data_IF_118730278117
#
_entry.id   IF_118730278117
#
_cell.length_a   1.000
_cell.length_b   1.000
_cell.length_c   1.000
_cell.angle_alpha   90.00
_cell.angle_beta   90.00
_cell.angle_gamma   90.00
#
_symmetry.space_group_name_H-M   'P 1'
#
loop_
_entity.id
_entity.type
_entity.pdbx_description
1 polymer ?
#
# COMPACT_ATOMS: atom_id res chain seq x y z
N UNK A 1 -19.05 -20.47 -21.49
CA UNK A 1 -19.67 -19.30 -20.02
C UNK A 1 -18.12 -18.70 -19.67
N UNK A 2 -18.08 -17.41 -19.63
CA UNK A 2 -16.71 -16.68 -18.88
C UNK A 2 -16.30 -17.39 -17.85
N UNK A 3 -15.28 -17.50 -17.49
CA UNK A 3 -14.49 -18.25 -16.16
C UNK A 3 -14.90 -17.10 -15.23
N UNK A 4 -15.67 -17.83 -13.95
CA UNK A 4 -15.30 -16.93 -12.52
C UNK A 4 -14.09 -16.43 -12.24
N UNK A 5 -14.63 -14.69 -11.90
CA UNK A 5 -13.69 -13.84 -11.51
C UNK A 5 -12.64 -14.36 -10.49
N UNK A 6 -11.54 -14.71 -9.95
CA UNK A 6 -10.81 -14.81 -9.26
C UNK A 6 -11.23 -13.89 -7.78
N UNK A 7 -10.46 -14.31 -6.78
CA UNK A 7 -10.59 -13.65 -5.72
C UNK A 7 -10.06 -12.22 -5.70
N UNK A 8 -8.50 -12.41 -6.17
CA UNK A 8 -8.17 -10.85 -5.88
C UNK A 8 -8.43 -10.21 -7.58
N UNK A 9 -9.40 -10.50 -8.24
CA UNK A 9 -9.81 -9.83 -9.41
C UNK A 9 -10.63 -9.31 -8.67
N UNK A 10 -11.94 -10.03 -8.12
CA UNK A 10 -13.22 -9.25 -7.16
C UNK A 10 -12.55 -8.58 -6.16
N UNK A 11 -11.18 -9.06 -5.48
CA UNK A 11 -11.03 -8.18 -4.52
C UNK A 11 -10.65 -6.75 -4.87
N UNK A 12 -9.93 -6.62 -5.86
CA UNK A 12 -9.65 -5.41 -6.82
C UNK A 12 -10.86 -4.24 -7.64
N UNK A 13 -11.55 -4.85 -7.89
CA UNK A 13 -13.29 -4.69 -8.26
C UNK A 13 -13.48 -3.52 -7.43
N UNK A 14 -13.95 -4.43 -5.35
CA UNK A 14 -14.26 -3.57 -4.84
C UNK A 14 -13.19 -2.55 -4.28
N UNK A 15 -12.19 -3.00 -4.13
CA UNK A 15 -10.80 -2.14 -3.56
C UNK A 15 -10.73 -0.63 -4.46
N UNK A 16 -11.14 -0.80 -5.69
CA UNK A 16 -11.21 0.27 -6.89
C UNK A 16 -12.33 1.07 -6.39
N UNK A 17 -13.76 0.78 -6.20
CA UNK A 17 -14.56 1.10 -5.93
C UNK A 17 -14.57 1.70 -4.71
N UNK A 18 -14.15 1.21 -3.49
CA UNK A 18 -13.94 2.42 -2.25
C UNK A 18 -12.69 3.63 -2.44
N UNK A 19 -12.05 3.16 -3.22
CA UNK A 19 -11.56 4.55 -3.22
C UNK A 19 -11.56 5.50 -4.27
N UNK A 20 -12.42 5.33 -5.44
CA UNK A 20 -13.10 5.85 -6.13
C UNK A 20 -14.51 6.73 -5.60
N UNK A 21 -14.47 5.73 -4.86
CA UNK A 21 -16.34 6.67 -3.90
C UNK A 21 -14.96 7.38 -2.62
N UNK A 22 -13.77 7.64 -2.49
CA UNK A 22 -12.76 8.34 -1.39
C UNK A 22 -12.77 9.52 -1.89
N UNK A 23 -12.64 9.38 -3.11
CA UNK A 23 -11.70 10.42 -3.87
C UNK A 23 -12.76 10.57 -5.64
N UNK A 24 -13.83 11.19 -5.52
CA UNK A 24 -14.70 11.41 -6.27
C UNK A 24 -14.41 12.02 -7.55
N UNK A 25 -14.26 11.93 -9.08
CA UNK A 25 -13.63 12.50 -9.87
C UNK A 25 -12.24 12.92 -9.79
N UNK A 26 -11.17 11.36 -9.36
CA UNK A 26 -9.65 11.61 -9.14
C UNK A 26 -9.33 12.91 -7.47
N UNK A 27 -10.23 13.50 -7.20
CA UNK A 27 -10.28 14.61 -6.52
C UNK A 27 -10.07 14.21 -5.11
N UNK A 28 -9.10 14.30 -4.30
CA UNK A 28 -8.21 13.75 -2.80
C UNK A 28 -8.39 14.76 -2.02
N UNK A 29 -8.82 14.75 -0.77
CA UNK A 29 -8.87 15.61 0.67
C UNK A 29 -7.39 15.82 0.48
N UNK A 30 -7.04 16.90 1.15
CA UNK A 30 -5.98 17.06 1.70
C UNK A 30 -6.03 16.79 3.47
N UNK A 31 -4.53 15.54 3.54
CA UNK A 31 -4.14 14.82 4.35
C UNK A 31 -4.12 15.68 5.55
N UNK A 32 -3.40 16.71 5.48
CA UNK A 32 -2.70 17.66 6.33
C UNK A 32 -2.96 18.69 6.98
N UNK A 33 -3.12 18.49 8.10
CA UNK A 33 -4.03 19.59 9.05
C UNK A 33 -2.53 20.45 9.82
N UNK A 34 -3.34 21.83 10.36
CA UNK A 34 -2.19 22.62 11.33
C UNK A 34 -2.60 22.17 12.90
N UNK A 35 -1.38 21.41 13.68
CA UNK A 35 -1.74 21.51 14.79
C UNK A 35 -1.07 22.17 15.26
N UNK A 36 -1.35 23.42 15.60
CA UNK A 36 -0.45 24.65 16.39
C UNK A 36 0.16 25.42 14.74
N UNK A 37 1.73 25.20 14.73
CA UNK A 37 2.36 26.14 13.48
C UNK A 37 2.77 24.57 12.84
N UNK A 38 2.37 23.09 13.29
CA UNK A 38 3.07 21.83 12.97
C UNK A 38 1.90 21.51 11.44
N UNK A 39 2.41 21.31 10.67
CA UNK A 39 1.13 20.54 9.84
C UNK A 39 1.85 19.43 10.13
N UNK A 40 0.73 18.30 10.52
CA UNK A 40 0.31 17.00 10.43
C UNK A 40 -0.34 15.85 10.02
N UNK A 41 0.16 14.87 9.41
CA UNK A 41 -0.69 14.36 8.70
C UNK A 41 -1.70 13.31 9.33
N UNK A 42 -2.92 13.68 8.40
CA UNK A 42 -4.38 12.91 8.99
C UNK A 42 -4.78 11.63 8.43
N UNK A 43 -4.20 10.67 8.18
CA UNK A 43 -4.85 9.31 7.46
C UNK A 43 -6.29 9.30 7.27
N UNK A 44 -6.70 8.79 6.29
CA UNK A 44 -8.47 8.24 6.20
C UNK A 44 -8.19 7.27 6.49
N UNK A 45 -8.25 6.90 8.16
CA UNK A 45 -8.72 5.31 8.63
C UNK A 45 -10.12 4.87 8.18
N UNK A 46 -11.38 5.66 8.15
CA UNK A 46 -12.34 5.07 7.57
C UNK A 46 -12.08 4.55 5.50
N UNK A 47 -11.33 4.87 5.14
CA UNK A 47 -11.29 3.75 3.87
C UNK A 47 -10.49 3.12 4.61
N UNK A 48 -9.17 2.93 5.10
CA UNK A 48 -8.36 1.81 5.78
C UNK A 48 -9.52 0.38 6.13
N UNK A 49 -10.32 1.06 7.19
CA UNK A 49 -11.27 -0.15 7.47
C UNK A 49 -12.01 -0.73 6.20
N UNK A 50 -12.42 -0.06 5.34
CA UNK A 50 -13.12 -0.57 4.32
C UNK A 50 -12.17 -1.47 3.76
N UNK A 51 -11.44 -1.03 3.15
CA UNK A 51 -9.81 -2.21 2.73
C UNK A 51 -10.44 -3.04 3.38
N UNK A 52 -9.79 -2.83 4.23
CA UNK A 52 -9.37 -4.28 5.33
C UNK A 52 -10.29 -5.39 5.26
N UNK A 53 -12.33 -4.49 5.40
CA UNK A 53 -13.12 -4.96 5.16
C UNK A 53 -13.37 -6.36 4.13
N UNK A 54 -12.75 -6.17 2.92
CA UNK A 54 -12.72 -6.72 2.02
C UNK A 54 -12.08 -8.27 2.02
N UNK A 55 -11.00 -8.56 2.27
CA UNK A 55 -10.37 -9.74 2.48
C UNK A 55 -11.38 -10.81 3.13
N UNK A 56 -11.80 -10.24 4.46
CA UNK A 56 -12.96 -11.02 5.06
C UNK A 56 -14.48 -11.37 5.00
N UNK A 57 -14.93 -10.05 4.03
CA UNK A 57 -16.00 -10.37 3.54
C UNK A 57 -16.08 -11.44 2.02
N UNK A 58 -14.74 -11.47 1.52
CA UNK A 58 -14.20 -12.75 0.47
C UNK A 58 -13.78 -13.63 1.07
N UNK A 59 -13.49 -14.20 2.21
CA UNK A 59 -12.84 -15.15 3.22
C UNK A 59 -11.48 -15.60 2.23
N UNK A 60 -11.09 -14.03 2.40
CA UNK A 60 -9.83 -14.57 1.23
C UNK A 60 -8.65 -14.86 2.40
N UNK A 61 -8.00 -16.33 1.80
CA UNK A 61 -7.14 -16.99 2.45
C UNK A 61 -5.54 -16.08 2.41
N UNK A 62 -4.44 -15.67 3.54
CA UNK A 62 -3.41 -15.23 3.31
C UNK A 62 -2.26 -15.10 2.01
N UNK A 63 -2.91 -16.89 1.30
CA UNK A 63 -2.13 -17.40 0.57
C UNK A 63 -2.52 -16.48 -0.74
N UNK A 64 -3.17 -16.19 -1.00
CA UNK A 64 -4.33 -15.33 -2.10
C UNK A 64 -3.49 -13.58 -1.93
N UNK A 65 -2.56 -13.46 -1.50
CA UNK A 65 -2.09 -11.91 -1.04
C UNK A 65 -3.02 -10.98 -0.84
N UNK A 66 -4.45 -10.80 -0.73
CA UNK A 66 -5.21 -10.26 -0.87
C UNK A 66 -5.18 -9.31 0.86
N UNK A 67 -5.22 -9.82 1.80
CA UNK A 67 -4.95 -9.36 2.88
C UNK A 67 -4.02 -8.49 3.22
N UNK A 68 -2.88 -8.79 2.55
CA UNK A 68 -1.84 -7.56 2.81
C UNK A 68 -1.80 -6.31 1.25
N UNK A 69 -2.96 -7.02 -0.04
CA UNK A 69 -2.71 -5.93 -0.79
C UNK A 69 -3.72 -4.61 -0.42
N UNK A 70 -4.51 -5.22 0.65
CA UNK A 70 -5.89 -4.06 1.57
C UNK A 70 -4.82 -2.45 1.68
N UNK A 71 -3.64 -3.04 2.35
CA UNK A 71 -2.54 -2.07 3.18
C UNK A 71 -1.50 -1.25 1.61
N UNK A 72 -1.06 -2.04 0.57
CA UNK A 72 -0.89 -1.15 -0.02
C UNK A 72 -1.56 -0.17 -1.16
N UNK A 73 -2.94 -0.98 -0.91
CA UNK A 73 -4.44 0.14 -1.79
C UNK A 73 -4.39 1.37 -1.15
N UNK A 74 -3.95 1.41 0.07
CA UNK A 74 -4.62 2.18 1.22
C UNK A 74 -3.14 3.50 1.30
N UNK A 75 -1.97 2.86 1.01
CA UNK A 75 -0.97 3.52 1.31
C UNK A 75 -0.85 3.97 0.04
N UNK A 76 -0.81 3.55 -1.28
CA UNK A 76 -1.00 4.25 -2.30
C UNK A 76 -2.07 5.45 -2.91
N UNK A 77 -3.24 5.72 -1.75
CA UNK A 77 -4.46 6.36 -1.71
C UNK A 77 -4.18 7.26 -0.89
N UNK A 78 -3.22 7.39 0.18
CA UNK A 78 -2.56 8.07 1.20
C UNK A 78 -1.45 9.31 0.19
N UNK A 79 -0.52 8.22 -0.25
CA UNK A 79 0.04 9.15 -1.06
C UNK A 79 -0.31 10.03 -2.26
N UNK A 80 -1.42 9.68 -3.25
CA UNK A 80 -2.24 10.51 -3.92
C UNK A 80 -2.97 11.68 -3.12
N UNK A 81 -3.77 11.40 -1.76
CA UNK A 81 -4.20 12.47 -0.61
C UNK A 81 -3.00 13.74 -0.88
N UNK A 82 -1.77 13.13 -0.34
CA UNK A 82 -0.52 13.85 -0.23
C UNK A 82 -0.21 15.23 -1.01
N UNK A 83 -0.93 14.58 -2.36
CA UNK A 83 -0.37 15.45 -3.41
C UNK A 83 -0.09 14.98 -4.48
N UNK A 84 0.67 13.46 -4.62
CA UNK A 84 1.89 12.86 -5.38
C UNK A 84 0.68 12.21 -6.56
N UNK A 85 1.51 12.75 -7.63
CA UNK A 85 1.04 12.07 -9.33
C UNK A 85 0.42 10.50 -8.76
N UNK A 86 -1.13 10.26 -9.70
CA UNK A 86 -1.98 9.19 -9.44
C UNK A 86 -0.92 8.06 -10.44
N UNK A 87 -0.51 8.57 -11.69
CA UNK A 87 0.41 7.49 -12.63
C UNK A 87 1.73 7.15 -11.73
N UNK A 88 2.54 8.16 -10.86
CA UNK A 88 3.63 8.21 -10.29
C UNK A 88 3.61 7.01 -9.14
N UNK A 89 2.49 7.02 -8.49
CA UNK A 89 2.46 6.50 -7.42
C UNK A 89 1.94 4.88 -8.03
N UNK A 90 2.32 3.90 -7.12
CA UNK A 90 2.06 2.22 -7.63
C UNK A 90 1.46 1.90 -5.97
N UNK A 91 0.93 0.80 -5.99
CA UNK A 91 -0.13 0.17 -7.26
C UNK A 91 -1.40 1.82 -8.03
N UNK A 92 -1.51 1.93 -8.75
CA UNK A 92 -2.21 2.95 -9.45
C UNK A 92 -3.60 2.39 -8.87
N UNK A 93 -4.90 3.31 -9.19
CA UNK A 93 -5.73 2.99 -8.34
C UNK A 93 -7.09 2.90 -9.99
N UNK A 94 -6.86 2.49 -10.90
CA UNK A 94 -7.05 2.01 -12.15
C UNK A 94 -5.62 0.80 -12.52
N UNK A 95 -6.06 0.18 -13.51
CA UNK A 95 -5.65 -0.68 -14.69
C UNK A 95 -4.73 0.13 -15.42
N UNK A 96 -3.77 -0.22 -15.94
CA UNK A 96 -2.41 -1.48 -15.59
C UNK A 96 -2.61 -0.95 -13.94
N UNK A 97 -2.02 -1.75 -12.99
CA UNK A 97 -1.44 -1.32 -11.41
C UNK A 97 -0.02 -0.53 -11.45
N UNK A 98 0.60 -0.79 -12.81
CA UNK A 98 2.19 -0.43 -12.88
C UNK A 98 2.01 0.10 -14.54
N UNK A 99 2.38 1.02 -14.07
CA UNK A 99 3.00 2.24 -15.47
C UNK A 99 3.98 3.29 -15.40
N UNK A 100 4.90 2.91 -15.94
CA UNK A 100 5.57 4.42 -16.08
C UNK A 100 5.07 5.51 -16.23
N UNK A 101 5.36 6.67 -15.76
CA UNK A 101 4.54 7.90 -15.94
C UNK A 101 5.02 8.16 -17.24
N UNK A 102 6.03 7.92 -18.07
CA UNK A 102 6.21 8.67 -19.54
C UNK A 102 5.32 7.79 -20.18
N UNK A 103 4.58 6.45 -20.23
CA UNK A 103 3.86 6.23 -20.76
C UNK A 103 1.84 6.54 -20.31
N UNK A 104 1.97 7.03 -19.63
CA UNK A 104 0.88 8.34 -19.23
C UNK A 104 1.07 9.09 -19.78
N UNK A 105 2.02 9.95 -19.90
CA UNK A 105 2.25 11.42 -20.51
C UNK A 105 2.26 10.93 -22.24
N UNK A 106 2.58 9.87 -22.52
CA UNK A 106 2.61 9.32 -24.38
C UNK A 106 0.64 9.34 -24.91
N UNK A 107 0.08 8.35 -23.41
CA UNK A 107 -1.36 8.08 -23.98
C UNK A 107 -2.33 9.91 -23.61
N UNK A 108 -2.27 10.60 -22.88
CA UNK A 108 -2.15 12.05 -22.65
C UNK A 108 -2.18 12.90 -24.34
N UNK A 109 -0.78 12.57 -24.50
CA UNK A 109 -0.55 13.13 -25.88
C UNK A 109 -1.13 12.87 -27.23
N UNK A 110 -1.61 11.40 -27.07
CA UNK A 110 -1.78 10.75 -28.48
C UNK A 110 -3.08 11.20 -29.01
N UNK A 111 -3.71 11.32 -29.97
CA UNK A 111 -5.14 11.59 -30.79
C UNK A 111 -6.11 10.16 -29.96
N UNK A 112 -7.48 10.88 -29.66
CA UNK A 112 -8.39 10.21 -28.67
C UNK A 112 -8.29 8.57 -29.93
N UNK A 113 -8.18 8.24 -31.06
CA UNK A 113 -8.30 6.67 -31.46
C UNK A 113 -7.16 6.16 -31.21
N UNK A 114 -6.01 6.79 -31.37
CA UNK A 114 -4.65 6.21 -31.01
C UNK A 114 -4.71 5.59 -29.29
N UNK A 115 -4.83 6.64 -28.42
CA UNK A 115 -5.03 6.35 -27.28
C UNK A 115 -6.09 5.45 -27.10
N UNK A 116 -6.91 5.71 -27.35
CA UNK A 116 -8.17 4.05 -27.31
C UNK A 116 -7.26 2.74 -27.67
N UNK A 117 -6.36 2.93 -28.38
CA UNK A 117 -5.56 1.53 -29.42
C UNK A 117 -5.13 0.89 -28.48
N UNK A 118 -4.32 1.97 -27.88
CA UNK A 118 -3.02 1.52 -27.02
C UNK A 118 -3.57 1.27 -25.31
N UNK A 119 -4.48 1.64 -25.26
CA UNK A 119 -5.40 1.70 -23.67
C UNK A 119 -5.68 0.03 -23.61
N UNK A 120 -6.64 -0.22 -25.14
CA UNK A 120 -7.17 -1.50 -25.64
C UNK A 120 -6.15 -2.83 -25.11
N UNK A 121 -4.84 -2.37 -25.40
CA UNK A 121 -3.60 -3.38 -25.53
C UNK A 121 -3.41 -3.22 -23.99
N UNK A 122 -3.16 -2.07 -23.38
CA UNK A 122 -2.65 -2.23 -21.82
C UNK A 122 -3.59 -2.66 -20.92
N UNK A 123 -4.56 -3.23 -21.27
CA UNK A 123 -5.81 -4.08 -20.63
C UNK A 123 -5.22 -5.80 -20.31
N UNK A 124 -3.93 -5.77 -21.23
CA UNK A 124 -3.23 -7.17 -20.55
C UNK A 124 -1.87 -6.62 -20.28
N UNK A 125 -1.26 -7.80 -19.34
CA UNK A 125 -0.12 -7.49 -18.80
C UNK A 125 1.07 -7.50 -20.36
N UNK A 126 1.51 -6.39 -20.50
CA UNK A 126 2.85 -5.71 -21.18
C UNK A 126 3.92 -6.01 -21.17
N UNK A 127 4.59 -6.86 -20.87
CA UNK A 127 6.41 -7.24 -20.69
C UNK A 127 7.13 -5.93 -21.26
N UNK A 128 7.62 -5.27 -19.31
CA UNK A 128 8.51 -4.65 -19.55
C UNK A 128 7.90 -2.94 -20.02
N UNK A 129 6.25 -2.83 -19.73
CA UNK A 129 5.69 -1.82 -20.30
C UNK A 129 4.61 -1.59 -18.95
N UNK A 130 3.94 -2.60 -18.53
CA UNK A 130 3.03 -2.60 -17.86
C UNK A 130 2.46 -3.53 -17.12
N UNK A 131 2.29 -3.76 -15.38
CA UNK A 131 2.22 -4.70 -14.74
C UNK A 131 1.13 -5.03 -13.53
N UNK A 132 1.37 -6.41 -12.99
CA UNK A 132 0.56 -6.21 -11.90
C UNK A 132 1.20 -6.35 -10.43
N UNK A 133 2.81 -6.58 -10.34
CA UNK A 133 3.51 -5.88 -9.52
C UNK A 133 5.16 -5.31 -9.65
N UNK A 134 5.66 -4.90 -9.31
CA UNK A 134 6.69 -3.79 -8.67
C UNK A 134 7.81 -4.29 -8.85
N UNK A 135 8.76 -4.40 -9.48
CA UNK A 135 9.96 -4.71 -9.16
C UNK A 135 11.22 -3.84 -9.16
N UNK A 136 11.94 -4.05 -8.10
CA UNK A 136 13.40 -3.03 -8.07
C UNK A 136 14.04 -3.68 -8.03
N UNK A 137 15.99 -3.64 -8.80
CA UNK A 137 17.06 -3.83 -8.53
C UNK A 137 17.19 -3.48 -7.15
N UNK A 138 17.58 -4.40 -6.10
CA UNK A 138 18.10 -3.98 -4.54
C UNK A 138 19.74 -4.05 -5.07
N UNK A 139 20.58 -4.47 -3.88
CA UNK A 139 21.97 -4.37 -3.96
C UNK A 139 22.63 -5.63 -4.98
N UNK A 140 22.05 -6.60 -4.33
CA UNK A 140 22.34 -8.16 -5.15
C UNK A 140 21.01 -8.59 -6.07
N UNK A 141 20.08 -8.47 -5.92
CA UNK A 141 19.13 -9.35 -6.08
C UNK A 141 17.79 -8.16 -6.89
N UNK A 142 16.87 -8.69 -7.61
CA UNK A 142 15.46 -8.10 -7.66
C UNK A 142 14.93 -8.23 -6.34
N UNK A 143 13.68 -6.91 -5.98
CA UNK A 143 13.23 -7.42 -4.97
C UNK A 143 11.87 -6.48 -5.27
N UNK A 144 11.40 -7.21 -5.37
CA UNK A 144 9.34 -6.73 -5.61
C UNK A 144 8.93 -5.81 -4.07
N UNK A 145 8.48 -4.53 -4.48
CA UNK A 145 7.50 -3.49 -3.42
C UNK A 145 6.62 -3.41 -3.63
N UNK A 146 6.09 -3.82 -2.72
CA UNK A 146 4.55 -3.15 -2.34
C UNK A 146 4.32 -2.19 -3.15
N UNK A 147 4.25 -0.77 -2.43
CA UNK A 147 4.48 0.49 -2.72
C UNK A 147 5.69 1.43 -3.15
N UNK A 148 5.09 1.68 -4.66
CA UNK A 148 6.92 2.26 -5.15
C UNK A 148 6.42 4.11 -5.92
N UNK A 149 6.78 4.71 -5.43
CA UNK A 149 7.65 5.75 -6.40
C UNK A 149 8.28 6.11 -7.62
N UNK A 150 8.11 6.35 -8.83
CA UNK A 150 9.78 6.13 -9.43
C UNK A 150 9.47 6.98 -10.91
N UNK A 151 10.29 7.83 -11.29
CA UNK A 151 10.49 8.12 -12.25
C UNK A 151 11.60 8.06 -13.10
N UNK A 152 11.73 8.30 -14.53
CA UNK A 152 12.98 7.59 -15.24
C UNK A 152 14.32 8.46 -14.86
N UNK A 153 13.88 10.13 -14.53
CA UNK A 153 15.28 10.71 -14.06
C UNK A 153 15.51 10.78 -12.74
N UNK A 154 14.27 10.42 -12.09
CA UNK A 154 14.78 10.65 -10.10
C UNK A 154 14.92 9.28 -9.90
N UNK A 155 14.83 7.83 -11.06
CA UNK A 155 14.80 7.12 -10.18
C UNK A 155 13.90 6.53 -8.80
N UNK A 156 13.82 5.49 -7.99
CA UNK A 156 12.89 5.49 -7.12
C UNK A 156 13.25 6.14 -6.34
N UNK A 157 12.10 7.04 -5.64
CA UNK A 157 11.63 8.04 -4.52
C UNK A 157 11.23 7.21 -3.32
N UNK A 158 10.70 6.50 -3.22
CA UNK A 158 9.75 6.34 -2.14
C UNK A 158 9.58 4.28 -2.52
N UNK A 159 10.40 3.88 -1.44
CA UNK A 159 9.79 2.41 -1.55
C UNK A 159 9.19 2.16 -0.03
N UNK A 160 7.52 1.12 -0.07
CA UNK A 160 7.19 1.08 1.15
C UNK A 160 7.29 -0.45 0.97
N UNK A 161 7.39 -1.48 2.08
CA UNK A 161 7.23 -2.93 2.31
C UNK A 161 6.09 -2.76 2.84
N UNK A 162 4.92 -3.74 2.68
CA UNK A 162 3.69 -3.89 3.85
C UNK A 162 3.82 -5.59 3.96
N UNK A 163 3.19 -5.69 5.21
CA UNK A 163 2.68 -7.01 5.55
C UNK A 163 1.94 -7.34 6.53
N UNK A 164 1.40 -8.48 6.55
CA UNK A 164 -0.12 -8.84 7.39
C UNK A 164 0.43 -10.01 8.22
N UNK A 165 -0.38 -10.47 9.04
CA UNK A 165 -0.24 -11.18 10.38
C UNK A 165 -1.10 -11.31 11.25
N UNK A 166 -2.22 -11.97 10.61
CA UNK A 166 -3.50 -12.09 11.59
C UNK A 166 -3.35 -13.38 12.29
N UNK A 167 -2.71 -14.32 12.47
CA UNK A 167 -2.43 -15.73 13.15
C UNK A 167 -1.22 -15.97 13.56
N UNK A 168 -0.84 -17.13 14.28
CA UNK A 168 0.48 -17.86 14.03
C UNK A 168 1.62 -16.95 14.78
N UNK A 169 1.33 -16.41 15.76
CA UNK A 169 2.36 -15.09 15.31
C UNK A 169 3.72 -15.78 16.41
N UNK A 170 3.62 -16.91 17.18
CA UNK A 170 4.10 -17.39 17.62
C UNK A 170 5.70 -18.42 16.57
N UNK A 171 4.79 -18.28 16.09
CA UNK A 171 6.12 -19.12 14.42
C UNK A 171 6.74 -18.59 13.60
N UNK A 172 6.12 -17.22 13.42
CA UNK A 172 6.34 -16.12 12.11
C UNK A 172 6.87 -14.68 12.41
N UNK A 173 6.90 -14.53 14.12
CA UNK A 173 7.32 -13.39 14.18
C UNK A 173 8.73 -12.61 14.02
N UNK A 174 9.94 -13.74 14.46
CA UNK A 174 10.69 -13.36 14.68
C UNK A 174 11.81 -13.37 13.27
N UNK A 175 10.84 -14.34 12.45
CA UNK A 175 11.66 -14.99 10.92
C UNK A 175 11.12 -13.72 9.96
N UNK A 176 9.55 -12.86 10.16
CA UNK A 176 9.16 -11.89 9.12
C UNK A 176 10.19 -10.74 10.41
N UNK A 177 10.31 -10.32 10.99
CA UNK A 177 11.24 -9.06 11.34
C UNK A 177 12.69 -9.27 10.66
N UNK A 178 13.41 -10.26 11.34
CA UNK A 178 14.97 -10.41 10.45
C UNK A 178 14.61 -10.41 8.78
N UNK A 179 13.88 -10.98 8.50
CA UNK A 179 13.32 -10.63 6.78
C UNK A 179 13.44 -9.33 6.39
N UNK A 180 12.72 -8.47 7.49
CA UNK A 180 12.13 -7.31 7.20
C UNK A 180 13.77 -6.09 6.92
N UNK A 181 14.54 -6.86 8.13
CA UNK A 181 15.72 -5.58 8.26
C UNK A 181 16.88 -6.07 6.64
N UNK A 182 16.72 -7.55 6.34
CA UNK A 182 17.20 -8.03 5.39
C UNK A 182 16.95 -7.10 4.02
N UNK A 183 15.65 -7.20 3.70
CA UNK A 183 14.91 -6.18 2.76
C UNK A 183 15.48 -5.05 3.03
N UNK A 184 15.36 -4.24 4.00
CA UNK A 184 15.75 -2.62 4.34
C UNK A 184 17.35 -2.43 3.92
N UNK A 185 18.24 -3.42 4.38
CA UNK A 185 19.19 -3.25 3.87
C UNK A 185 19.81 -3.22 2.70
N UNK A 186 18.98 -4.46 1.89
CA UNK A 186 19.73 -4.85 0.36
C UNK A 186 18.85 -3.59 -0.64
N UNK A 187 17.62 -2.68 0.10
CA UNK A 187 17.04 -1.46 -0.94
C UNK A 187 17.53 -0.46 -0.35
N UNK A 188 17.91 0.02 1.13
CA UNK A 188 19.02 1.15 1.26
C UNK A 188 20.43 1.03 0.68
N UNK A 189 20.71 0.09 0.61
CA UNK A 189 22.25 -0.16 -0.54
C UNK A 189 22.48 0.32 -1.88
N UNK A 190 21.08 0.30 -2.00
CA UNK A 190 21.03 0.55 -3.55
C UNK A 190 20.15 1.96 -4.41
N UNK A 191 19.54 2.24 -3.40
CA UNK A 191 19.00 3.76 -3.19
C UNK A 191 18.71 4.32 -2.35
N UNK A 192 19.93 4.70 -1.77
CA UNK A 192 20.15 5.53 -0.43
C UNK A 192 19.35 7.00 -0.23
N UNK A 193 19.18 7.22 -1.57
CA UNK A 193 18.02 8.71 -1.33
C UNK A 193 16.57 8.72 -1.28
N UNK A 194 16.01 7.25 -1.57
CA UNK A 194 14.66 6.93 -1.57
C UNK A 194 14.07 7.07 -0.26
N UNK A 195 13.00 7.35 0.24
CA UNK A 195 12.20 7.19 0.91
C UNK A 195 11.88 5.76 1.43
N UNK A 196 12.40 5.10 2.34
CA UNK A 196 12.20 3.51 2.56
C UNK A 196 10.84 3.59 3.98
N UNK A 197 10.04 3.17 3.80
CA UNK A 197 9.49 2.61 4.78
C UNK A 197 8.83 1.07 4.71
N UNK A 198 8.57 1.23 6.28
CA UNK A 198 7.86 -0.58 6.52
C UNK A 198 6.39 -0.58 7.02
N UNK A 199 5.00 -0.85 6.64
CA UNK A 199 3.90 -1.46 7.42
C UNK A 199 3.44 -2.79 7.52
N UNK A 200 3.08 -2.84 9.34
CA UNK A 200 2.66 -3.85 9.29
C UNK A 200 1.55 -3.91 9.89
N UNK A 201 0.33 -4.63 9.19
CA UNK A 201 -0.78 -5.07 9.51
C UNK A 201 -0.57 -6.00 11.03
N UNK A 202 -1.38 -6.07 12.06
CA UNK A 202 -1.18 -7.36 13.14
C UNK A 202 -2.37 -7.06 13.30
N UNK A 203 -3.63 -8.65 13.88
CA UNK A 203 -4.36 -8.78 14.34
C UNK A 203 -4.39 -8.76 15.80
N UNK A 204 -5.15 -7.88 16.70
CA UNK A 204 -5.48 -7.18 17.94
C UNK A 204 -5.18 -8.61 19.03
N UNK A 205 -5.75 -9.72 18.16
CA UNK A 205 -6.29 -10.78 18.96
C UNK A 205 -4.59 -11.18 19.81
N UNK A 206 -3.59 -11.11 19.44
CA UNK A 206 -2.22 -11.06 19.74
C UNK A 206 -1.85 -10.82 20.96
N UNK A 207 -2.42 -9.38 21.50
CA UNK A 207 -2.70 -8.85 22.72
C UNK A 207 -3.10 -9.39 23.82
N UNK A 208 -4.00 -10.54 23.68
CA UNK A 208 -5.04 -11.65 24.75
C UNK A 208 -4.06 -12.71 24.85
N UNK A 209 -3.59 -13.43 23.28
CA UNK A 209 -3.43 -14.60 23.29
C UNK A 209 -1.85 -14.72 23.47
N UNK A 210 -0.89 -13.61 23.20
CA UNK A 210 0.26 -13.94 23.29
C UNK A 210 0.66 -12.28 23.50
N UNK A 211 0.63 -11.89 24.62
CA UNK A 211 1.06 -10.35 25.28
C UNK A 211 2.62 -10.46 25.22
N UNK A 212 3.23 -11.60 25.37
CA UNK A 212 4.71 -11.24 25.24
C UNK A 212 5.10 -10.89 24.58
N UNK A 213 4.75 -11.60 23.29
CA UNK A 213 5.40 -11.15 22.14
C UNK A 213 4.61 -10.57 21.10
N UNK A 214 3.79 -9.25 21.61
CA UNK A 214 2.84 -8.64 21.19
C UNK A 214 3.92 -7.11 21.52
N UNK A 215 4.21 -7.71 22.88
CA UNK A 215 5.15 -6.15 23.42
C UNK A 215 6.58 -6.69 22.58
N UNK A 216 7.09 -7.39 23.02
CA UNK A 216 8.46 -7.77 21.69
C UNK A 216 8.24 -7.43 20.07
N UNK A 217 7.41 -7.81 19.51
CA UNK A 217 6.84 -7.00 18.18
C UNK A 217 6.99 -6.21 18.12
N UNK A 218 6.72 -5.20 18.85
CA UNK A 218 5.90 -4.08 19.00
C UNK A 218 7.91 -2.97 19.00
N UNK A 219 8.43 -3.72 19.79
CA UNK A 219 9.65 -3.03 20.51
C UNK A 219 10.53 -3.24 19.19
N UNK A 220 10.26 -4.43 18.60
CA UNK A 220 11.49 -4.44 17.54
C UNK A 220 11.09 -4.05 16.25
N UNK A 221 9.62 -3.50 15.74
CA UNK A 221 8.86 -3.15 14.77
C UNK A 221 9.52 -0.93 15.12
N UNK A 222 9.03 -0.72 16.23
CA UNK A 222 10.19 0.47 17.08
C UNK A 222 11.59 0.37 16.38
N UNK A 223 12.47 -0.51 16.85
CA UNK A 223 14.10 -0.21 16.30
C UNK A 223 13.83 -0.34 14.82
N UNK A 224 13.91 -0.79 13.74
CA UNK A 224 13.42 -1.20 12.50
C UNK A 224 13.08 0.09 11.96
N UNK A 225 12.20 0.91 12.90
CA UNK A 225 11.48 2.29 11.78
C UNK A 225 12.86 3.18 12.94
N UNK A 226 13.91 3.01 13.23
CA UNK A 226 15.02 4.32 13.81
C UNK A 226 16.59 3.92 13.92
N UNK A 227 16.75 2.58 13.61
CA UNK A 227 18.09 2.17 13.12
C UNK A 227 18.45 2.99 11.82
N UNK A 228 19.70 3.70 11.86
CA UNK A 228 20.45 3.89 10.62
C UNK A 228 20.59 3.56 9.23
N UNK A 229 20.76 2.24 9.22
CA UNK A 229 20.62 1.04 8.21
C UNK A 229 19.65 0.39 7.71
N UNK A 230 18.57 1.22 8.20
CA UNK A 230 16.64 0.08 8.31
C UNK A 230 16.09 1.05 7.57
N UNK A 231 14.79 1.26 7.80
CA UNK A 231 13.59 1.69 7.33
C UNK A 231 13.74 3.28 8.52
N UNK A 232 13.18 4.17 7.01
CA UNK A 232 12.87 5.55 8.06
C UNK A 232 12.04 5.81 8.85
N UNK A 233 10.99 5.19 8.93
CA UNK A 233 9.83 4.85 8.90
C UNK A 233 9.21 3.60 9.17
N UNK A 234 8.50 3.21 10.54
CA UNK A 234 7.47 1.67 10.16
C UNK A 234 6.50 2.44 11.11
N UNK A 235 5.30 1.82 10.40
CA UNK A 235 4.06 2.05 10.89
C UNK A 235 3.42 0.41 11.55
N UNK A 236 2.97 0.74 12.51
CA UNK A 236 1.76 -0.63 12.95
C UNK A 236 0.47 -0.11 12.79
N UNK A 237 -0.10 -1.20 12.46
CA UNK A 237 -1.59 -0.92 11.98
C UNK A 237 -1.80 -2.26 13.05
N UNK A 238 -2.97 -1.99 13.95
CA UNK A 238 -3.40 -3.25 15.19
C UNK A 238 -5.01 -2.76 14.75
N UNK A 239 -5.41 -4.39 14.06
CA UNK A 239 -6.62 -4.29 13.10
C UNK A 239 -7.72 -5.53 14.50
N UNK A 240 -8.60 -4.94 14.07
CA UNK A 240 -9.67 -5.43 15.89
C UNK A 240 -10.57 -5.40 14.68
N UNK A 241 -11.03 -7.08 14.59
CA UNK A 241 -12.87 -7.18 14.44
C UNK A 241 -13.19 -8.61 14.77
N UNK A 242 -14.37 -8.84 15.44
CA UNK A 242 -15.16 -9.84 15.57
C UNK A 242 -15.17 -10.89 14.48
N UNK A 243 -14.62 -11.96 14.92
CA UNK A 243 -14.95 -12.89 14.29
C UNK A 243 -15.01 -14.95 14.72
N UNK A 244 -16.25 -15.07 14.68
CA UNK A 244 -16.10 -16.37 14.24
C UNK A 244 -15.43 -16.80 12.93
N UNK A 245 -15.24 -16.20 12.61
CA UNK A 245 -14.25 -16.35 11.00
C UNK A 245 -13.48 -17.89 11.29
N UNK A 246 -13.66 -19.30 10.78
CA UNK A 246 -12.52 -20.08 10.72
C UNK A 246 -11.04 -19.54 10.38
N UNK A 247 -9.83 -19.61 11.16
CA UNK A 247 -8.82 -19.67 11.50
C UNK A 247 -8.55 -20.23 9.94
N UNK A 248 -8.02 -19.98 8.97
CA UNK A 248 -7.69 -20.57 7.80
C UNK A 248 -6.37 -20.95 8.44
N UNK A 249 -5.81 -22.07 8.83
CA UNK A 249 -4.50 -22.39 8.88
C UNK A 249 -4.03 -22.51 7.67
N UNK A 250 -3.72 -21.49 6.99
CA UNK A 250 -2.51 -21.38 6.04
C UNK A 250 -1.56 -20.82 5.79
N UNK A 251 -0.01 -20.92 5.72
CA UNK A 251 1.07 -20.31 5.53
C UNK A 251 0.52 -18.89 5.13
N UNK A 252 1.00 -17.88 6.30
CA UNK A 252 0.93 -16.46 5.82
C UNK A 252 1.90 -16.66 5.11
N UNK A 253 1.60 -16.31 3.60
CA UNK A 253 2.32 -15.78 2.27
C UNK A 253 2.98 -14.46 2.75
N UNK A 254 3.60 -13.61 2.24
CA UNK A 254 3.82 -12.54 1.78
C UNK A 254 3.39 -12.24 0.66
N UNK A 255 2.53 -11.17 0.81
CA UNK A 255 1.93 -10.25 -0.42
C UNK A 255 2.32 -10.61 -1.67
N UNK A 256 3.30 -10.80 -1.89
CA UNK A 256 3.95 -11.07 -3.41
C UNK A 256 5.10 -12.38 -3.40
N UNK A 257 5.64 -12.82 -2.67
CA UNK A 257 6.67 -13.52 -2.75
C UNK A 257 6.67 -14.45 -3.78
N UNK A 258 5.43 -15.06 -4.33
CA UNK A 258 5.10 -16.18 -5.22
C UNK A 258 4.20 -15.60 -6.19
N UNK A 259 4.20 -14.49 -6.99
CA UNK A 259 3.71 -14.12 -8.31
C UNK A 259 5.27 -14.12 -8.81
N UNK A 260 5.52 -15.30 -9.90
CA UNK A 260 6.16 -14.48 -10.90
C UNK A 260 6.04 -13.66 -11.67
N UNK A 261 7.49 -12.72 -11.66
CA UNK A 261 7.41 -11.02 -11.78
C UNK A 261 6.77 -11.32 -13.40
N UNK A 262 6.73 -12.28 -14.60
CA UNK A 262 6.10 -12.54 -15.18
C UNK A 262 4.63 -13.49 -15.78
N UNK A 263 4.29 -13.27 -14.40
CA UNK A 263 2.29 -14.10 -14.22
C UNK A 263 1.67 -13.14 -15.15
N UNK A 264 1.22 -13.20 -16.77
CA UNK A 264 0.12 -12.29 -17.67
C UNK A 264 -1.00 -12.16 -16.44
N UNK A 265 -1.52 -10.87 -16.60
CA UNK A 265 -2.30 -10.63 -15.51
C UNK A 265 -3.67 -10.34 -17.12
N UNK A 266 -5.02 -10.19 -16.80
CA UNK A 266 -6.31 -10.35 -17.78
C UNK A 266 -6.95 -9.23 -16.66
N UNK A 267 -7.25 -7.90 -17.43
CA UNK A 267 -8.56 -7.46 -16.54
C UNK A 267 -9.67 -7.76 -16.50
N UNK A 268 -10.37 -8.55 -15.24
CA UNK A 268 -11.74 -9.17 -15.47
C UNK A 268 -12.30 -8.13 -15.05
N UNK A 269 -14.07 -7.73 -15.79
CA UNK A 269 -15.02 -7.35 -15.91
C UNK A 269 -15.44 -7.62 -14.25
N UNK A 270 -16.01 -7.17 -13.18
CA UNK A 270 -16.80 -7.68 -12.30
C UNK A 270 -18.08 -6.68 -12.36
N UNK A 271 -18.90 -7.38 -12.28
CA UNK A 271 -20.69 -6.53 -12.47
C UNK A 271 -20.86 -5.61 -11.13
N UNK A 272 -21.27 -4.41 -11.58
CA UNK A 272 -21.40 -3.40 -10.68
C UNK A 272 -22.18 -3.99 -9.72
N UNK A 273 -23.79 -4.30 -9.76
CA UNK A 273 -24.53 -4.70 -8.81
C UNK A 273 -23.42 -5.93 -7.83
N UNK A 274 -22.75 -6.36 -8.34
CA UNK A 274 -21.69 -7.61 -7.59
C UNK A 274 -21.07 -6.79 -6.26
N UNK A 275 -20.70 -5.65 -6.67
CA UNK A 275 -19.60 -4.66 -6.09
C UNK A 275 -20.57 -3.94 -5.47
N UNK A 276 -21.24 -2.89 -5.38
CA UNK A 276 -21.96 -2.56 -4.58
C UNK A 276 -22.90 -3.35 -3.45
N UNK A 277 -23.73 -4.60 -3.59
CA UNK A 277 -24.05 -5.39 -2.67
C UNK A 277 -22.62 -5.79 -2.11
N UNK A 278 -21.66 -6.11 -2.15
CA UNK A 278 -20.01 -6.96 -1.08
C UNK A 278 -19.96 -5.59 -0.48
N UNK A 279 -19.95 -4.26 -1.14
CA UNK A 279 -19.55 -2.82 -0.28
C UNK A 279 -20.73 -2.50 1.05
N UNK A 280 -22.33 -3.13 0.65
CA UNK A 280 -22.70 -2.93 1.65
C UNK A 280 -23.03 -4.08 2.62
N UNK A 281 -21.88 -5.21 2.51
CA UNK A 281 -22.13 -6.19 3.81
C UNK A 281 -20.70 -6.71 4.05
N UNK A 282 -19.81 -5.29 3.53
CA UNK A 282 -18.42 -5.55 4.56
C UNK A 282 -18.71 -5.70 6.23
N UNK A 283 -17.28 -6.02 6.54
CA UNK A 283 -17.23 -6.48 8.29
C UNK A 283 -17.17 -4.73 8.61
N UNK A 284 -17.38 -4.54 9.73
CA UNK A 284 -16.90 -3.41 10.23
C UNK A 284 -15.90 -3.88 11.23
N UNK A 285 -14.44 -2.98 10.97
CA UNK A 285 -13.13 -2.87 11.27
C UNK A 285 -12.89 -1.92 12.50
N UNK A 286 -12.34 -2.24 13.46
CA UNK A 286 -11.54 -1.29 14.28
C UNK A 286 -10.19 -0.97 14.05
N UNK A 287 -9.21 -0.18 13.96
CA UNK A 287 -8.09 0.43 14.22
C UNK A 287 -8.10 0.91 15.81
N UNK A 288 -6.69 0.08 16.34
CA UNK A 288 -6.58 -0.22 17.86
C UNK A 288 -5.52 0.71 18.00
N UNK A 289 -5.99 2.58 17.54
CA UNK A 289 -4.48 3.45 17.90
C UNK A 289 -3.96 3.44 19.53
N UNK A 290 -5.01 2.89 20.68
CA UNK A 290 -4.43 3.25 21.78
C UNK A 290 -3.12 2.27 22.20
N UNK A 291 -2.85 0.93 21.78
CA UNK A 291 -1.72 0.13 21.52
C UNK A 291 -0.96 0.38 20.88
N UNK A 292 -1.10 1.49 20.01
CA UNK A 292 0.34 1.58 18.90
C UNK A 292 1.37 3.03 19.70
N UNK A 293 2.42 2.57 20.02
CA UNK A 293 3.35 3.60 20.53
C UNK A 293 3.57 4.60 19.59
N UNK A 294 3.53 6.36 20.02
CA UNK A 294 3.50 7.08 18.77
C UNK A 294 4.78 6.63 17.64
N UNK A 295 6.01 6.66 18.14
CA UNK A 295 6.62 6.46 16.68
C UNK A 295 6.53 5.38 15.66
N UNK A 296 5.10 4.22 15.93
CA UNK A 296 4.64 3.24 14.91
C UNK A 296 3.18 3.85 14.33
N UNK A 297 2.83 5.19 15.11
CA UNK A 297 1.59 5.55 14.43
C UNK A 297 1.55 6.05 12.90
N UNK A 298 0.59 5.29 12.28
CA UNK A 298 0.48 5.70 10.65
C UNK A 298 0.81 7.26 10.36
N UNK A 299 -0.11 7.78 11.20
CA UNK A 299 -0.17 9.46 10.90
C UNK A 299 1.71 9.76 11.24
N UNK A 300 2.12 9.62 11.99
CA UNK A 300 3.95 9.39 11.70
C UNK A 300 4.39 9.01 10.66
N UNK A 301 4.06 7.93 10.11
CA UNK A 301 5.04 7.28 9.52
C UNK A 301 4.50 8.11 7.98
N UNK A 302 3.30 8.16 7.75
CA UNK A 302 2.67 8.73 6.54
C UNK A 302 3.63 10.60 6.28
N UNK A 303 3.19 10.90 7.57
CA UNK A 303 4.45 12.18 7.43
C UNK A 303 5.52 12.36 6.96
N UNK A 304 6.46 11.32 7.75
CA UNK A 304 8.19 11.00 7.04
C UNK A 304 8.05 10.82 5.96
N UNK A 305 7.58 9.60 5.73
CA UNK A 305 7.65 9.36 3.93
C UNK A 305 7.38 10.59 2.98
N UNK A 306 6.03 11.33 3.03
CA UNK A 306 6.21 12.29 2.18
C UNK A 306 7.09 13.59 2.61
N UNK A 307 7.33 14.16 4.11
CA UNK A 307 7.90 14.62 3.86
C UNK A 307 9.66 14.46 3.16
N UNK A 308 10.30 13.35 3.96
CA UNK A 308 11.36 12.83 2.85
C UNK A 308 11.18 13.03 1.59
N UNK A 309 10.21 12.43 0.80
CA UNK A 309 10.33 12.77 -0.62
C UNK A 309 10.25 14.33 -1.23
N UNK A 310 9.67 14.95 -0.77
CA UNK A 310 9.84 16.34 -0.69
C UNK A 310 11.10 17.59 -0.30
N UNK A 311 11.79 16.72 0.75
CA UNK A 311 13.04 17.42 0.71
C UNK A 311 14.22 16.69 0.44
N UNK A 312 13.95 15.42 -0.58
CA UNK A 312 15.22 15.41 -1.40
C UNK A 312 14.92 15.59 -2.70
N UNK A 313 13.98 16.20 -2.89
CA UNK A 313 13.60 16.61 -4.30
C UNK A 313 13.87 18.13 -4.72
N UNK A 314 13.85 18.75 -6.08
CA UNK A 314 13.84 20.25 -5.69
C UNK A 314 12.55 20.70 -6.00
N UNK A 315 12.39 22.02 -5.49
CA UNK A 315 11.32 22.65 -5.46
C UNK A 315 10.43 22.36 -6.46
N UNK A 316 10.68 21.98 -7.99
CA UNK A 316 9.99 21.71 -9.34
C UNK A 316 9.71 20.64 -9.00
N UNK A 317 9.74 19.67 -8.24
CA UNK A 317 8.64 18.33 -8.22
C UNK A 317 7.96 18.32 -7.08
N UNK A 318 6.81 17.18 -7.24
CA UNK A 318 5.68 17.21 -6.43
C UNK A 318 5.45 18.82 -5.82
N UNK A 319 4.79 19.86 -6.58
CA UNK A 319 4.68 20.79 -6.48
C UNK A 319 2.89 20.90 -5.77
N UNK A 320 2.26 20.11 -6.08
CA UNK A 320 1.05 19.89 -5.17
C UNK A 320 1.37 19.11 -4.18
N UNK A 321 2.25 17.96 -3.78
CA UNK A 321 2.04 18.16 -2.88
C UNK A 321 2.79 18.59 -1.61
N UNK A 322 3.76 19.62 -2.25
CA UNK A 322 4.61 20.66 -1.33
C UNK A 322 2.92 21.95 -0.87
N UNK A 323 2.12 22.32 -1.97
CA UNK A 323 1.27 22.84 -1.79
C UNK A 323 0.20 22.34 -0.80
N UNK A 324 -0.67 21.42 -0.75
CA UNK A 324 -1.31 20.69 0.34
C UNK A 324 -0.47 20.68 1.44
N UNK A 325 0.74 20.22 1.83
CA UNK A 325 1.44 20.50 3.34
C UNK A 325 1.50 22.01 4.02
N UNK A 326 1.81 22.89 2.40
CA UNK A 326 1.95 24.05 3.10
C UNK A 326 0.91 25.02 2.74
N UNK A 327 -0.30 24.29 2.73
CA UNK A 327 -1.68 25.32 3.09
C UNK A 327 -2.57 24.32 3.81
N UNK A 328 -2.52 23.65 4.83
CA UNK A 328 -2.79 22.72 5.67
C UNK A 328 -3.90 23.97 6.47
N UNK A 329 -4.95 23.19 6.03
CA UNK A 329 -5.98 24.10 7.06
C UNK A 329 -5.51 23.50 8.77
N UNK A 330 -6.71 24.79 9.51
CA UNK A 330 -6.42 24.56 10.77
C UNK A 330 -7.17 23.29 11.36
N UNK A 331 -6.58 22.36 12.33
CA UNK A 331 -6.91 21.40 12.68
C UNK A 331 -7.86 21.03 13.93
#
# INVERSE_FOLDING_TARGET
>A
MPAEPSTKATAWAIFDRIVADAAPGGIHTNPWVKIGDTPTFQPDFRVLRKLLGVPLYLDAPSTTGVPALALDVWMSYELRRAGFDADAVWPRPTDPRIMPSAIAALLEALPQKERLLIEQRLRRSMKGVAGSSASVLGKHYMKQVDVVMSDWDTGPELLISTKRMDSSFGKNAANRVEESYGDAKNLRLRHPMAALGFVYGLRSTILSSEPDKAEWLIDLLGKLGTEDDAYHAVALVMIDYDADLTEAAGEEVDSVEKAEPDTLFEIVDVATAAVDAALAALPDIAIRHDVVPPQLQPARFLEIMVNRVIETTPVTRHREARRRRNSAPEG
#
